data_IF_920929032186
#
_entry.id   IF_920929032186
#
_cell.length_a   1.000
_cell.length_b   1.000
_cell.length_c   1.000
_cell.angle_alpha   90.00
_cell.angle_beta   90.00
_cell.angle_gamma   90.00
#
_symmetry.space_group_name_H-M   'P 1'
#
loop_
_entity.id
_entity.type
_entity.pdbx_description
1 polymer ?
#
# COMPACT_ATOMS: atom_id res chain seq x y z
N UNK A 1 4.93 49.80 32.10
CA UNK A 1 5.03 51.26 32.53
C UNK A 1 6.29 51.44 31.02
N UNK A 2 5.93 51.45 29.89
CA UNK A 2 5.43 52.60 29.00
C UNK A 2 6.49 53.79 28.90
N UNK A 3 7.19 54.33 27.36
CA UNK A 3 5.89 53.96 25.87
C UNK A 3 6.73 55.10 25.05
N UNK A 4 7.64 54.90 23.94
CA UNK A 4 7.76 55.79 22.94
C UNK A 4 7.23 57.39 23.19
N UNK A 5 7.35 58.23 22.10
CA UNK A 5 8.16 58.43 20.76
C UNK A 5 9.12 59.19 19.93
N UNK A 6 9.49 59.34 18.92
CA UNK A 6 9.16 59.87 17.72
C UNK A 6 9.81 59.53 16.27
N UNK A 7 9.31 59.26 15.40
CA UNK A 7 10.23 59.43 13.84
C UNK A 7 11.18 60.84 13.41
N UNK A 8 11.13 60.42 11.61
CA UNK A 8 10.49 60.68 10.49
C UNK A 8 10.41 59.56 9.21
N UNK A 9 9.28 59.34 8.78
CA UNK A 9 9.41 59.63 6.64
C UNK A 9 10.34 60.32 5.89
N UNK A 10 10.64 60.09 4.54
CA UNK A 10 10.07 59.40 3.46
C UNK A 10 10.37 59.49 2.21
N UNK A 11 10.12 58.89 1.26
CA UNK A 11 10.73 59.06 -0.03
C UNK A 11 11.01 59.92 -1.00
N UNK A 12 11.75 60.24 -2.18
CA UNK A 12 11.00 59.97 -3.49
C UNK A 12 12.39 60.03 -5.09
N UNK A 13 12.25 60.28 -5.61
CA UNK A 13 12.65 59.83 -7.53
C UNK A 13 13.70 60.63 -8.10
N UNK A 14 14.11 59.78 -9.20
CA UNK A 14 15.36 59.78 -10.47
C UNK A 14 15.72 60.73 -10.97
N UNK A 15 17.14 60.40 -11.98
CA UNK A 15 18.06 60.62 -12.22
C UNK A 15 17.76 61.51 -13.88
N UNK A 16 18.49 62.39 -14.24
CA UNK A 16 18.78 62.82 -15.84
C UNK A 16 19.76 61.95 -16.87
N UNK A 17 19.47 61.76 -18.19
CA UNK A 17 20.07 61.77 -19.26
C UNK A 17 21.12 62.54 -19.95
N UNK A 18 21.82 62.45 -20.59
CA UNK A 18 21.72 61.71 -22.49
C UNK A 18 23.80 61.27 -22.88
N UNK A 19 22.35 60.43 -23.78
CA UNK A 19 23.10 60.04 -25.16
C UNK A 19 24.87 59.80 -25.87
N UNK A 20 25.16 58.24 -25.95
CA UNK A 20 25.72 58.83 -27.73
C UNK A 20 26.12 57.42 -28.24
N UNK A 21 25.96 56.81 -29.12
CA UNK A 21 25.89 55.91 -30.08
C UNK A 21 26.52 54.59 -30.47
N UNK A 22 26.67 53.41 -30.28
CA UNK A 22 27.12 52.75 -31.30
C UNK A 22 28.97 52.34 -31.22
N UNK A 23 29.26 51.21 -31.21
CA UNK A 23 29.30 50.08 -32.50
C UNK A 23 29.50 48.68 -31.70
N UNK A 24 28.59 48.14 -32.07
CA UNK A 24 28.69 46.12 -31.08
C UNK A 24 30.39 45.72 -31.99
N UNK A 25 30.94 45.26 -31.26
CA UNK A 25 31.65 43.86 -31.11
C UNK A 25 31.13 42.56 -31.29
N UNK A 26 30.12 42.57 -31.69
CA UNK A 26 29.22 40.78 -31.99
C UNK A 26 29.16 40.89 -33.32
N UNK A 27 29.78 40.52 -33.99
CA UNK A 27 29.36 39.86 -35.58
C UNK A 27 28.36 38.67 -34.98
N UNK A 28 27.11 38.49 -35.70
CA UNK A 28 26.34 37.52 -35.55
C UNK A 28 26.76 36.22 -35.96
N UNK A 29 26.76 35.10 -35.37
CA UNK A 29 27.13 33.60 -36.00
C UNK A 29 26.94 32.92 -36.94
N UNK A 30 26.05 34.16 -38.00
CA UNK A 30 25.90 33.52 -39.67
C UNK A 30 26.85 34.33 -40.54
N UNK A 31 27.41 35.22 -39.65
CA UNK A 31 28.67 36.38 -40.54
C UNK A 31 29.85 36.00 -40.55
N UNK A 32 30.45 35.05 -39.48
CA UNK A 32 31.94 34.59 -39.31
C UNK A 32 32.45 33.90 -40.42
N UNK A 33 31.17 33.32 -41.52
CA UNK A 33 31.71 32.38 -42.38
C UNK A 33 31.73 32.91 -43.36
N UNK A 34 32.27 33.92 -43.45
CA UNK A 34 32.06 34.88 -45.03
C UNK A 34 32.99 35.52 -45.14
N UNK A 35 34.38 35.76 -44.16
CA UNK A 35 35.58 36.00 -44.45
C UNK A 35 36.43 35.61 -44.57
N UNK A 36 36.70 34.52 -44.58
CA UNK A 36 37.87 33.72 -45.04
C UNK A 36 37.36 32.10 -45.36
N UNK A 37 37.02 32.44 -46.78
CA UNK A 37 37.26 31.07 -47.79
C UNK A 37 38.60 31.08 -48.35
N UNK A 38 39.39 30.48 -47.52
CA UNK A 38 40.15 29.59 -48.15
C UNK A 38 40.10 29.22 -49.78
N UNK A 39 40.29 29.67 -50.58
CA UNK A 39 40.57 28.94 -51.72
C UNK A 39 40.90 27.26 -51.26
N UNK A 40 40.09 26.03 -52.12
CA UNK A 40 41.03 25.34 -51.90
C UNK A 40 42.30 25.38 -52.87
N UNK A 41 43.53 24.67 -52.22
CA UNK A 41 44.99 25.16 -53.00
C UNK A 41 44.42 23.86 -53.95
N UNK A 42 44.17 22.42 -54.15
CA UNK A 42 44.14 21.93 -54.56
C UNK A 42 42.64 21.60 -55.38
N UNK A 43 42.39 21.99 -57.02
CA UNK A 43 41.65 21.05 -57.42
C UNK A 43 41.53 21.97 -59.09
N UNK A 44 42.94 21.34 -59.72
CA UNK A 44 42.85 21.68 -60.86
C UNK A 44 44.13 20.65 -61.63
N UNK A 45 43.92 19.54 -61.31
CA UNK A 45 44.59 17.90 -62.16
C UNK A 45 43.73 17.15 -62.11
N UNK A 46 43.45 16.33 -63.14
CA UNK A 46 42.18 15.27 -63.43
C UNK A 46 43.17 14.09 -62.67
N UNK A 47 43.89 13.39 -61.58
CA UNK A 47 44.59 12.39 -61.03
C UNK A 47 44.40 12.69 -59.33
N UNK A 48 43.90 13.27 -58.77
CA UNK A 48 44.01 13.60 -57.25
C UNK A 48 43.49 12.66 -56.09
N UNK A 49 43.18 11.42 -57.43
CA UNK A 49 42.32 10.10 -56.14
C UNK A 49 43.36 8.97 -56.59
N UNK A 50 44.26 9.25 -56.86
CA UNK A 50 45.70 8.15 -56.96
C UNK A 50 46.62 8.28 -55.58
N UNK A 51 46.10 9.76 -55.18
CA UNK A 51 47.53 10.23 -53.71
C UNK A 51 46.35 9.56 -52.40
N UNK A 52 46.99 8.79 -51.71
CA UNK A 52 46.53 8.18 -50.13
C UNK A 52 46.45 9.41 -49.34
N UNK A 53 44.95 9.54 -48.71
CA UNK A 53 44.63 10.41 -47.94
C UNK A 53 44.94 11.09 -47.09
N UNK A 54 44.90 12.48 -46.42
CA UNK A 54 46.03 12.76 -45.22
C UNK A 54 45.41 13.63 -44.65
N UNK A 55 45.22 13.36 -43.36
CA UNK A 55 44.29 14.16 -42.60
C UNK A 55 44.51 15.94 -42.68
N UNK A 56 46.02 16.12 -42.33
CA UNK A 56 46.44 17.38 -41.99
C UNK A 56 45.99 18.24 -43.07
N UNK A 57 46.04 17.45 -44.19
CA UNK A 57 46.26 18.39 -45.75
C UNK A 57 44.75 18.41 -46.39
N UNK A 58 44.00 17.51 -46.24
CA UNK A 58 42.68 17.69 -46.72
C UNK A 58 41.22 17.96 -45.69
N UNK A 59 41.48 18.17 -43.89
CA UNK A 59 40.59 17.87 -43.10
C UNK A 59 40.93 19.01 -42.19
N UNK A 60 42.02 19.24 -41.99
CA UNK A 60 42.81 20.31 -40.77
C UNK A 60 43.03 21.62 -41.80
N UNK A 61 43.75 21.57 -42.51
CA UNK A 61 43.93 22.83 -43.50
C UNK A 61 43.03 23.23 -44.47
N UNK A 62 42.32 22.16 -44.80
CA UNK A 62 40.98 22.59 -46.05
C UNK A 62 39.65 22.07 -45.58
N UNK A 63 38.71 22.53 -45.62
CA UNK A 63 37.17 21.95 -45.55
C UNK A 63 37.04 20.63 -46.39
N UNK A 64 36.95 19.40 -45.68
CA UNK A 64 37.11 17.86 -46.34
C UNK A 64 35.48 17.57 -46.65
N UNK A 65 35.10 16.43 -47.81
CA UNK A 65 34.02 15.96 -47.48
C UNK A 65 33.65 15.07 -46.73
N UNK A 66 32.64 14.19 -46.72
CA UNK A 66 32.23 13.50 -46.21
C UNK A 66 32.92 11.88 -46.55
N UNK A 67 32.92 11.89 -47.59
CA UNK A 67 34.10 10.62 -48.09
C UNK A 67 34.83 10.64 -48.30
N UNK A 68 36.34 12.12 -48.36
CA UNK A 68 37.39 12.39 -47.84
C UNK A 68 38.08 12.47 -46.67
N UNK A 69 36.96 12.90 -45.77
CA UNK A 69 37.05 12.26 -44.30
C UNK A 69 37.36 10.81 -43.83
N UNK A 70 36.23 9.83 -44.79
CA UNK A 70 36.33 8.28 -44.48
C UNK A 70 37.23 7.96 -45.07
N UNK A 71 38.04 8.09 -46.75
CA UNK A 71 38.95 7.69 -47.00
C UNK A 71 40.19 7.85 -46.16
N UNK A 72 40.23 9.16 -45.03
CA UNK A 72 41.44 9.07 -44.17
C UNK A 72 41.37 8.51 -42.83
N UNK A 73 40.41 7.95 -42.38
CA UNK A 73 39.87 7.20 -41.29
C UNK A 73 39.30 5.73 -41.46
N UNK A 74 39.97 5.16 -41.89
CA UNK A 74 39.85 3.41 -42.86
C UNK A 74 40.56 2.47 -41.96
N UNK A 75 39.70 3.14 -40.21
CA UNK A 75 39.42 2.08 -38.99
C UNK A 75 37.70 2.52 -38.50
N UNK A 76 36.93 1.93 -38.45
CA UNK A 76 36.17 2.42 -37.61
C UNK A 76 35.93 1.76 -36.41
N UNK A 77 37.13 2.00 -35.64
CA UNK A 77 37.21 1.53 -34.25
C UNK A 77 37.12 2.60 -33.25
N UNK A 78 37.19 4.32 -33.77
CA UNK A 78 37.80 5.02 -32.52
C UNK A 78 36.49 6.16 -32.86
N UNK A 79 35.40 6.00 -32.74
CA UNK A 79 34.54 7.21 -32.06
C UNK A 79 34.35 7.14 -30.64
N UNK A 80 35.08 8.71 -30.54
CA UNK A 80 35.57 8.56 -28.60
C UNK A 80 34.18 8.57 -28.21
N UNK A 81 34.89 6.62 -26.88
CA UNK A 81 34.04 6.68 -25.77
C UNK A 81 34.63 7.18 -24.83
N UNK A 82 34.34 8.23 -24.17
CA UNK A 82 34.57 9.04 -23.37
C UNK A 82 34.38 8.74 -22.06
N UNK A 83 34.87 8.25 -20.67
CA UNK A 83 34.70 7.48 -19.65
C UNK A 83 32.98 8.57 -19.06
N UNK A 84 31.99 7.29 -19.29
CA UNK A 84 30.76 7.90 -18.64
C UNK A 84 30.75 7.65 -17.30
N UNK A 85 31.23 7.03 -16.78
CA UNK A 85 31.31 6.99 -14.95
C UNK A 85 31.68 8.37 -14.64
N UNK A 86 32.35 8.98 -15.39
CA UNK A 86 32.77 10.42 -14.72
C UNK A 86 31.89 11.60 -13.91
N UNK A 87 30.47 11.36 -14.56
CA UNK A 87 29.27 11.77 -13.44
C UNK A 87 28.53 11.48 -12.63
N UNK A 88 28.94 10.07 -12.30
CA UNK A 88 28.79 9.68 -10.70
C UNK A 88 27.06 8.87 -11.35
N UNK A 89 26.68 8.23 -12.27
CA UNK A 89 25.59 8.28 -12.13
C UNK A 89 24.88 7.29 -11.64
N UNK A 90 25.61 6.12 -11.01
CA UNK A 90 25.20 4.99 -9.51
C UNK A 90 25.02 5.65 -8.77
N UNK A 91 23.78 5.06 -7.99
CA UNK A 91 23.58 5.97 -6.74
C UNK A 91 23.62 4.32 -5.74
N UNK A 92 23.30 4.91 -4.56
CA UNK A 92 23.19 3.84 -2.79
C UNK A 92 24.66 3.21 -3.09
N UNK A 93 26.04 3.65 -3.47
CA UNK A 93 27.03 2.79 -2.98
C UNK A 93 27.40 1.97 -4.38
N UNK A 94 26.74 1.82 -5.20
CA UNK A 94 26.98 1.59 -6.58
C UNK A 94 28.55 1.24 -7.19
N UNK A 95 28.94 0.26 -7.77
CA UNK A 95 29.87 0.52 -8.58
C UNK A 95 29.87 0.62 -10.08
N UNK A 96 29.83 2.04 -11.11
CA UNK A 96 30.23 2.58 -12.12
C UNK A 96 31.33 1.71 -13.17
N UNK A 97 30.56 1.24 -14.14
CA UNK A 97 31.83 0.39 -14.86
C UNK A 97 31.36 0.89 -16.12
N UNK A 98 32.39 1.80 -16.90
CA UNK A 98 32.42 2.54 -18.32
C UNK A 98 32.28 1.35 -19.53
N UNK A 99 31.68 1.57 -20.36
CA UNK A 99 31.33 0.61 -21.68
C UNK A 99 31.08 1.74 -22.86
N UNK A 100 30.30 1.07 -24.15
CA UNK A 100 30.60 1.97 -25.73
C UNK A 100 29.18 2.43 -25.71
N UNK A 101 29.51 4.00 -25.47
CA UNK A 101 28.67 4.68 -25.39
C UNK A 101 27.49 4.78 -23.97
N UNK A 102 27.74 3.62 -23.07
CA UNK A 102 27.02 3.80 -21.80
C UNK A 102 27.66 3.04 -20.90
N UNK A 103 27.15 3.39 -19.64
CA UNK A 103 27.69 2.50 -18.50
C UNK A 103 26.61 1.72 -18.05
N UNK A 104 27.08 1.20 -17.02
CA UNK A 104 26.75 -0.17 -16.34
C UNK A 104 26.86 -0.09 -14.88
N UNK A 105 26.10 0.06 -13.84
CA UNK A 105 25.55 0.37 -12.51
C UNK A 105 26.00 -1.22 -11.80
N UNK A 106 26.44 -1.27 -10.84
CA UNK A 106 26.59 -2.80 -10.45
C UNK A 106 25.91 -2.30 -8.79
N UNK A 107 24.73 -2.94 -9.02
CA UNK A 107 23.78 -2.51 -7.69
C UNK A 107 24.29 -3.23 -6.66
N UNK A 108 24.17 -2.25 -5.13
CA UNK A 108 24.64 -3.47 -4.46
C UNK A 108 23.13 -4.48 -3.83
N UNK A 109 23.15 -5.19 -3.07
CA UNK A 109 21.88 -6.30 -2.92
C UNK A 109 20.85 -5.55 -2.40
N UNK A 110 19.85 -5.50 -2.54
CA UNK A 110 18.49 -4.47 -2.13
C UNK A 110 18.27 -3.35 -3.51
N UNK A 111 19.37 -3.29 -4.44
CA UNK A 111 18.85 -1.63 -5.53
C UNK A 111 18.85 -2.44 -6.79
N UNK A 112 17.37 -2.12 -7.29
CA UNK A 112 18.08 -1.89 -8.62
C UNK A 112 17.52 -0.82 -9.52
N UNK A 113 17.46 -0.81 -10.95
CA UNK A 113 17.47 0.59 -11.45
C UNK A 113 18.92 0.64 -12.82
N UNK A 114 18.60 1.35 -13.68
CA UNK A 114 20.01 1.56 -14.29
C UNK A 114 20.80 2.24 -13.58
N UNK A 115 20.52 3.10 -12.66
CA UNK A 115 21.11 3.94 -11.69
C UNK A 115 21.43 3.75 -10.33
N UNK A 116 20.84 2.30 -9.98
CA UNK A 116 20.56 1.90 -8.77
C UNK A 116 19.80 2.63 -7.62
N UNK A 117 18.71 3.11 -8.15
CA UNK A 117 17.84 4.36 -7.66
C UNK A 117 16.99 3.76 -6.89
N UNK A 118 16.52 2.18 -7.25
CA UNK A 118 14.91 1.55 -6.88
C UNK A 118 15.53 0.79 -5.30
N UNK A 119 14.95 1.45 -4.72
CA UNK A 119 15.45 0.25 -3.00
C UNK A 119 14.80 -0.44 -2.72
N UNK A 120 14.93 -2.07 -2.98
CA UNK A 120 14.09 -3.46 -2.35
C UNK A 120 14.73 -4.08 -1.31
N UNK A 121 15.17 -2.56 -0.11
CA UNK A 121 15.41 -3.78 1.11
C UNK A 121 13.83 -4.04 1.53
N UNK A 122 13.76 -5.00 2.67
CA UNK A 122 12.56 -5.78 3.18
C UNK A 122 12.24 -4.47 3.70
N UNK A 123 12.28 -3.27 4.42
CA UNK A 123 11.98 -1.96 4.63
C UNK A 123 10.88 -1.56 3.58
N UNK A 124 11.36 -1.50 2.48
CA UNK A 124 10.67 -0.39 1.67
C UNK A 124 10.14 -1.63 0.36
N UNK A 125 8.62 -1.24 0.32
CA UNK A 125 8.06 -2.28 -0.70
C UNK A 125 7.86 -3.67 -0.26
N UNK A 126 8.37 -4.01 1.02
CA UNK A 126 8.41 -5.50 1.59
C UNK A 126 9.63 -6.36 0.31
N UNK A 127 10.69 -5.68 0.08
CA UNK A 127 11.61 -6.04 -0.84
C UNK A 127 10.98 -6.67 -2.06
N UNK A 128 9.98 -6.11 -2.86
CA UNK A 128 9.26 -6.38 -3.71
C UNK A 128 8.52 -8.22 -3.59
N UNK A 129 8.87 -8.40 -2.60
CA UNK A 129 8.09 -10.13 -1.90
C UNK A 129 6.75 -9.81 -1.93
N UNK A 130 5.79 -10.53 -2.70
CA UNK A 130 4.38 -10.84 -2.49
C UNK A 130 3.92 -10.92 -1.22
N UNK A 131 4.42 -11.84 -0.04
CA UNK A 131 4.43 -12.47 0.80
C UNK A 131 5.36 -12.12 2.08
N UNK A 132 6.20 -13.01 2.60
CA UNK A 132 7.07 -12.63 3.24
C UNK A 132 9.03 -12.38 2.96
N UNK A 133 8.95 -11.08 3.48
CA UNK A 133 10.59 -10.39 2.97
C UNK A 133 11.26 -10.81 3.85
N UNK A 134 12.85 -11.85 3.69
CA UNK A 134 13.58 -12.06 5.19
C UNK A 134 15.13 -11.49 4.17
N UNK A 135 15.93 -10.48 5.01
CA UNK A 135 17.55 -10.18 4.48
C UNK A 135 18.10 -11.38 4.79
N UNK A 136 18.68 -11.58 3.78
CA UNK A 136 19.48 -13.06 3.65
C UNK A 136 21.17 -12.46 3.68
N UNK A 137 22.00 -12.59 4.60
CA UNK A 137 23.56 -11.81 4.56
C UNK A 137 24.37 -12.07 3.13
N UNK A 138 25.07 -11.16 3.09
CA UNK A 138 25.08 -9.93 3.21
C UNK A 138 24.30 -8.62 3.09
N UNK A 139 23.20 -8.93 2.01
CA UNK A 139 22.36 -8.03 1.79
C UNK A 139 21.15 -8.70 0.74
N UNK A 140 21.21 -9.99 -0.03
CA UNK A 140 20.15 -10.50 -0.54
C UNK A 140 18.86 -10.26 0.14
N UNK A 141 17.81 -9.98 -0.95
CA UNK A 141 16.42 -10.07 -0.33
C UNK A 141 15.87 -11.94 -0.67
N UNK A 142 15.52 -12.41 0.11
CA UNK A 142 14.71 -13.89 -0.32
C UNK A 142 13.39 -13.71 0.45
N UNK A 143 12.56 -13.97 -0.27
CA UNK A 143 11.19 -14.09 -0.45
C UNK A 143 10.08 -15.55 -0.03
N UNK A 144 9.52 -15.63 0.93
CA UNK A 144 8.99 -16.63 0.74
C UNK A 144 7.32 -16.51 1.05
N UNK A 145 6.18 -17.65 1.30
CA UNK A 145 4.95 -17.56 0.86
C UNK A 145 4.30 -17.87 2.45
N UNK A 146 2.86 -17.41 2.49
CA UNK A 146 2.20 -17.57 3.28
C UNK A 146 1.77 -19.75 3.39
N UNK A 147 0.95 -19.94 4.36
CA UNK A 147 0.60 -21.50 3.96
C UNK A 147 -0.43 -21.69 2.78
N UNK A 148 -0.16 -22.79 2.00
CA UNK A 148 -1.39 -22.88 0.75
C UNK A 148 -0.52 -22.21 -0.51
N UNK A 149 0.89 -21.57 -0.56
CA UNK A 149 1.24 -20.61 -1.78
C UNK A 149 2.53 -21.82 -1.45
N UNK A 150 2.91 -21.42 -2.77
CA UNK A 150 4.49 -21.25 -3.34
C UNK A 150 5.27 -20.48 -3.79
N UNK A 151 5.92 -20.14 -3.88
CA UNK A 151 7.20 -19.41 -4.51
C UNK A 151 7.05 -19.55 -5.85
N UNK A 152 6.70 -18.51 -7.05
CA UNK A 152 7.24 -18.51 -8.43
C UNK A 152 8.67 -18.72 -8.87
N UNK A 153 8.35 -18.82 -9.95
CA UNK A 153 9.91 -18.69 -10.75
C UNK A 153 11.07 -17.41 -10.26
N UNK A 154 9.85 -16.28 -10.67
CA UNK A 154 10.35 -14.90 -10.34
C UNK A 154 11.16 -14.93 -9.21
N UNK A 155 10.94 -15.52 -8.08
CA UNK A 155 11.75 -15.57 -6.63
C UNK A 155 10.92 -14.36 -5.86
N UNK A 156 9.87 -13.74 -6.34
CA UNK A 156 8.73 -12.71 -5.62
C UNK A 156 7.61 -12.79 -5.49
N UNK A 157 7.05 -13.45 -6.17
CA UNK A 157 5.53 -14.03 -6.47
C UNK A 157 5.46 -14.89 -5.97
N UNK A 158 4.30 -15.13 -5.32
CA UNK A 158 3.52 -16.44 -4.24
C UNK A 158 2.45 -16.57 -5.10
N UNK A 159 1.75 -17.70 -5.44
CA UNK A 159 1.11 -18.26 -6.43
C UNK A 159 0.15 -19.58 -5.17
N UNK A 160 -0.96 -19.56 -5.65
CA UNK A 160 -2.00 -20.55 -4.37
C UNK A 160 -1.48 -22.03 -5.13
N UNK A 161 -1.69 -23.25 -4.19
CA UNK A 161 -1.35 -24.34 -4.22
C UNK A 161 -2.00 -25.46 -3.87
N UNK A 162 -3.15 -24.33 -3.28
CA UNK A 162 -4.55 -25.42 -2.88
C UNK A 162 -5.58 -24.31 -3.37
N UNK A 163 -6.79 -24.75 -3.67
CA UNK A 163 -8.14 -23.83 -4.29
C UNK A 163 -8.51 -22.90 -2.94
N UNK A 164 -8.52 -23.34 -1.79
CA UNK A 164 -8.81 -22.53 -1.15
C UNK A 164 -7.82 -21.59 -0.50
N UNK A 165 -6.72 -21.17 -0.41
CA UNK A 165 -5.26 -20.90 0.19
C UNK A 165 -5.61 -19.88 1.47
N UNK A 166 -5.29 -19.34 2.35
CA UNK A 166 -5.01 -18.66 3.76
C UNK A 166 -5.49 -17.18 2.69
N UNK A 167 -5.96 -16.61 3.61
CA UNK A 167 -6.11 -14.80 3.25
C UNK A 167 -6.78 -14.73 1.85
N UNK A 168 -7.18 -15.41 0.99
CA UNK A 168 -7.84 -15.27 0.31
C UNK A 168 -9.35 -15.28 -0.37
N UNK A 169 -9.73 -14.32 -0.68
CA UNK A 169 -11.65 -14.30 -0.83
C UNK A 169 -11.92 -14.63 -2.34
N UNK A 170 -12.50 -15.68 -2.56
CA UNK A 170 -12.86 -16.48 -3.08
C UNK A 170 -14.36 -16.56 -4.13
N UNK A 171 -15.19 -16.08 -2.94
CA UNK A 171 -16.58 -16.20 -3.39
C UNK A 171 -16.90 -15.37 -4.42
N UNK A 172 -17.80 -15.29 -5.65
CA UNK A 172 -18.55 -14.89 -6.66
C UNK A 172 -18.82 -13.68 -6.38
N UNK A 173 -19.42 -13.29 -5.20
CA UNK A 173 -20.44 -12.19 -5.03
C UNK A 173 -19.32 -10.68 -4.54
N UNK A 174 -18.41 -11.62 -3.80
CA UNK A 174 -17.38 -10.38 -3.30
C UNK A 174 -16.26 -9.96 -4.18
N UNK A 175 -16.10 -11.03 -5.46
CA UNK A 175 -15.11 -10.64 -6.90
C UNK A 175 -15.25 -9.52 -7.09
N UNK A 176 -16.77 -9.18 -7.67
CA UNK A 176 -17.36 -8.15 -8.34
C UNK A 176 -16.82 -6.73 -8.27
N UNK A 177 -16.32 -6.48 -6.39
CA UNK A 177 -15.93 -5.09 -6.08
C UNK A 177 -14.08 -5.20 -6.34
N UNK A 178 -13.43 -6.09 -6.40
CA UNK A 178 -12.04 -6.16 -6.32
C UNK A 178 -11.54 -6.07 -8.09
N UNK A 179 -12.26 -5.99 -8.87
CA UNK A 179 -12.31 -5.83 -10.31
C UNK A 179 -12.36 -4.06 -11.19
N UNK A 180 -13.19 -3.38 -9.67
CA UNK A 180 -13.89 -1.73 -10.05
C UNK A 180 -13.15 -0.67 -9.15
N UNK A 181 -12.81 -1.58 -7.70
CA UNK A 181 -12.22 -0.55 -6.86
C UNK A 181 -11.09 -0.59 -6.14
N UNK A 182 -10.26 -1.16 -6.75
CA UNK A 182 -8.65 -1.63 -5.78
C UNK A 182 -7.68 -1.22 -6.93
N UNK A 183 -7.77 -1.04 -7.90
CA UNK A 183 -6.43 0.14 -8.57
C UNK A 183 -6.06 1.15 -8.22
N UNK A 184 -5.50 0.99 -7.02
CA UNK A 184 -4.61 1.91 -6.54
C UNK A 184 -3.07 1.89 -6.88
N UNK A 185 -2.82 2.17 -8.26
CA UNK A 185 -2.11 2.70 -8.97
C UNK A 185 -2.04 3.77 -9.76
N UNK A 186 -3.00 4.62 -9.93
CA UNK A 186 -3.32 5.68 -10.69
C UNK A 186 -3.09 7.25 -9.65
N UNK A 187 -1.84 7.67 -9.19
CA UNK A 187 -1.82 9.16 -8.93
C UNK A 187 -0.37 9.35 -8.82
N UNK A 188 0.23 9.38 -9.87
CA UNK A 188 1.45 9.89 -10.01
C UNK A 188 1.89 10.18 -11.41
N UNK A 189 0.58 11.26 -12.02
CA UNK A 189 1.54 11.76 -13.33
C UNK A 189 0.54 13.14 -13.11
N UNK A 190 1.12 14.48 -12.31
CA UNK A 190 0.97 15.89 -13.12
C UNK A 190 1.73 16.32 -13.62
N UNK A 191 1.54 16.17 -15.08
CA UNK A 191 1.61 16.98 -16.41
C UNK A 191 -0.07 17.57 -16.69
N UNK A 192 -0.75 18.71 -16.16
CA UNK A 192 0.21 19.83 -16.44
C UNK A 192 -0.48 20.23 -18.28
N UNK A 193 -1.25 21.48 -18.03
CA UNK A 193 -1.96 21.60 -18.66
C UNK A 193 -3.39 21.38 -19.62
N UNK A 194 -4.46 21.98 -18.70
CA UNK A 194 -5.59 22.91 -19.91
C UNK A 194 -5.25 23.46 -20.98
N UNK A 195 -6.23 23.61 -22.26
CA UNK A 195 -7.88 24.05 -22.13
C UNK A 195 -8.13 23.93 -23.10
N UNK A 196 -10.01 23.99 -23.16
CA UNK A 196 -11.13 24.14 -24.17
C UNK A 196 -11.52 23.11 -25.18
N UNK A 197 -12.32 22.46 -25.09
CA UNK A 197 -14.32 23.13 -25.53
C UNK A 197 -14.14 22.38 -26.89
N UNK A 198 -15.87 22.11 -26.89
CA UNK A 198 -16.61 22.55 -28.16
C UNK A 198 -17.18 21.16 -29.11
N UNK A 199 -18.34 20.90 -28.81
CA UNK A 199 -19.39 20.70 -30.08
C UNK A 199 -19.78 19.31 -30.48
N UNK A 200 -20.20 18.75 -30.62
CA UNK A 200 -21.96 18.91 -30.76
C UNK A 200 -22.93 18.15 -30.42
N UNK A 201 -24.45 18.45 -29.95
CA UNK A 201 -25.80 19.04 -30.47
C UNK A 201 -26.45 17.63 -31.25
N UNK A 202 -27.71 17.18 -30.69
CA UNK A 202 -29.15 17.77 -30.39
C UNK A 202 -30.46 17.04 -30.64
N UNK A 203 -31.26 17.20 -29.94
CA UNK A 203 -32.86 17.58 -30.33
C UNK A 203 -33.65 16.80 -29.27
N UNK A 204 -35.25 17.06 -28.84
CA UNK A 204 -35.39 18.39 -28.03
C UNK A 204 -36.68 18.07 -27.69
N UNK A 205 -38.10 19.35 -27.21
CA UNK A 205 -38.83 19.43 -26.67
C UNK A 205 -39.99 18.36 -25.67
N UNK A 206 -40.57 19.52 -24.28
CA UNK A 206 -41.07 20.21 -24.43
C UNK A 206 -41.18 21.11 -23.45
N UNK A 207 -41.31 21.95 -23.72
CA UNK A 207 -42.31 23.64 -22.96
C UNK A 207 -42.68 23.85 -21.72
N UNK A 208 -41.92 24.75 -20.62
CA UNK A 208 -41.97 26.19 -20.24
C UNK A 208 -43.30 26.42 -18.98
N UNK A 209 -42.81 27.28 -17.82
CA UNK A 209 -42.26 28.12 -17.84
C UNK A 209 -42.19 28.53 -16.33
N UNK A 210 -40.46 29.15 -15.63
CA UNK A 210 -40.29 29.61 -15.03
C UNK A 210 -40.80 29.39 -13.43
N UNK A 211 -39.81 29.75 -12.14
CA UNK A 211 -39.28 30.54 -11.57
C UNK A 211 -37.84 30.13 -10.84
N UNK A 212 -36.86 30.85 -10.82
CA UNK A 212 -35.35 30.91 -10.47
C UNK A 212 -35.00 30.71 -9.11
N UNK A 213 -34.07 29.27 -8.85
CA UNK A 213 -32.99 28.95 -8.12
C UNK A 213 -32.24 28.09 -8.73
N UNK A 214 -31.10 28.11 -8.19
CA UNK A 214 -30.15 27.35 -9.01
C UNK A 214 -29.90 25.52 -8.23
N UNK A 215 -29.33 24.78 -9.18
CA UNK A 215 -29.78 23.21 -9.17
C UNK A 215 -28.51 23.30 -7.71
N UNK A 216 -28.58 23.40 -6.50
CA UNK A 216 -27.96 22.62 -5.44
C UNK A 216 -28.06 20.84 -6.14
N UNK A 217 -27.02 20.62 -6.09
CA UNK A 217 -27.17 18.75 -6.11
C UNK A 217 -27.51 18.53 -4.84
N UNK A 218 -28.43 17.53 -4.40
CA UNK A 218 -28.56 17.78 -2.91
C UNK A 218 -28.26 16.51 -3.17
N UNK A 219 -27.55 15.52 -2.17
CA UNK A 219 -27.30 13.91 -2.43
C UNK A 219 -28.82 13.54 -1.83
N UNK A 220 -29.15 12.75 -3.17
CA UNK A 220 -30.23 11.98 -2.49
C UNK A 220 -29.78 10.90 -1.57
N UNK A 221 -30.18 11.25 -0.09
CA UNK A 221 -29.87 10.24 1.29
C UNK A 221 -30.85 9.61 1.19
N UNK A 222 -30.37 8.21 0.77
CA UNK A 222 -31.38 6.92 1.32
C UNK A 222 -31.72 6.86 2.41
N UNK A 223 -32.77 7.71 3.14
CA UNK A 223 -32.87 7.69 4.58
C UNK A 223 -33.43 6.31 5.08
N UNK A 224 -32.47 5.91 5.69
CA UNK A 224 -32.14 4.05 5.84
C UNK A 224 -31.14 3.61 6.46
N UNK A 225 -29.95 4.16 6.11
CA UNK A 225 -28.66 4.02 7.12
C UNK A 225 -27.87 4.64 8.29
N UNK A 226 -28.92 3.44 9.05
CA UNK A 226 -28.02 3.79 10.36
C UNK A 226 -27.03 2.85 10.55
N UNK A 227 -25.85 3.70 11.06
CA UNK A 227 -24.72 3.26 10.99
C UNK A 227 -23.63 4.10 11.73
N UNK A 228 -22.75 3.45 12.75
CA UNK A 228 -21.69 4.52 13.09
C UNK A 228 -20.44 3.24 12.62
N UNK A 229 -19.98 3.65 11.03
CA UNK A 229 -19.19 3.88 10.45
C UNK A 229 -18.80 2.73 9.87
N UNK A 230 -19.70 1.57 9.81
CA UNK A 230 -19.08 -0.03 8.76
C UNK A 230 -20.17 0.07 7.66
N UNK A 231 -19.88 -0.62 6.79
CA UNK A 231 -20.72 -1.31 5.82
C UNK A 231 -21.36 -2.81 6.23
N UNK A 232 -22.41 -2.99 5.81
CA UNK A 232 -22.71 -4.54 5.45
C UNK A 232 -21.51 -4.67 4.63
N UNK A 233 -20.96 -6.04 4.50
CA UNK A 233 -20.30 -7.20 4.14
C UNK A 233 -20.99 -7.93 2.69
N UNK A 234 -20.34 -7.85 1.77
CA UNK A 234 -20.99 -8.94 0.98
C UNK A 234 -20.75 -10.62 1.34
N UNK A 235 -21.86 -11.46 0.77
CA UNK A 235 -21.57 -12.77 1.19
C UNK A 235 -20.29 -13.16 0.62
N UNK A 236 -19.72 -13.58 1.91
CA UNK A 236 -17.98 -14.64 1.72
C UNK A 236 -16.72 -13.48 1.20
N UNK A 237 -17.45 -12.28 1.67
CA UNK A 237 -16.05 -10.80 1.14
C UNK A 237 -15.42 -11.12 2.67
N UNK A 238 -15.29 -12.04 3.74
CA UNK A 238 -14.70 -11.81 5.21
C UNK A 238 -14.79 -13.81 5.39
N UNK A 239 -14.43 -14.82 4.47
CA UNK A 239 -14.64 -16.19 4.59
C UNK A 239 -14.07 -17.02 5.65
N UNK A 240 -13.26 -15.94 6.69
CA UNK A 240 -12.39 -16.55 7.76
C UNK A 240 -12.96 -16.15 9.06
N UNK A 241 -14.01 -15.13 8.70
CA UNK A 241 -15.36 -14.82 9.93
C UNK A 241 -15.66 -16.05 10.52
N UNK A 242 -15.98 -15.96 11.93
CA UNK A 242 -16.50 -16.97 12.95
C UNK A 242 -17.36 -16.05 14.04
N UNK A 243 -18.63 -16.55 13.83
CA UNK A 243 -19.47 -16.53 15.11
C UNK A 243 -19.41 -17.74 16.33
N UNK A 244 -19.09 -16.93 17.33
CA UNK A 244 -19.14 -17.99 18.34
C UNK A 244 -20.42 -17.60 18.96
N UNK A 245 -21.17 -19.01 19.36
CA UNK A 245 -22.56 -18.96 19.93
C UNK A 245 -22.41 -19.81 21.08
N UNK A 246 -23.37 -19.54 22.11
CA UNK A 246 -23.45 -19.99 23.65
C UNK A 246 -24.72 -21.36 23.61
N UNK A 247 -24.67 -22.34 24.22
CA UNK A 247 -26.13 -23.08 25.15
C UNK A 247 -27.66 -22.47 24.10
N UNK A 248 -27.62 -21.31 24.43
CA UNK A 248 -29.12 -20.51 23.98
C UNK A 248 -28.89 -20.53 22.58
N UNK A 249 -28.60 -20.77 21.43
CA UNK A 249 -27.78 -20.08 19.96
C UNK A 249 -27.85 -18.54 20.37
N UNK A 250 -27.16 -17.70 21.38
CA UNK A 250 -27.35 -16.56 21.18
C UNK A 250 -25.57 -16.10 20.92
N UNK A 251 -25.27 -15.86 19.67
CA UNK A 251 -23.81 -14.90 18.88
C UNK A 251 -23.07 -13.83 19.99
N UNK A 252 -21.95 -14.11 20.63
CA UNK A 252 -22.10 -12.91 21.35
C UNK A 252 -19.93 -12.40 21.46
N UNK A 253 -19.77 -13.71 20.69
CA UNK A 253 -18.38 -13.30 20.07
C UNK A 253 -18.05 -13.10 18.71
N UNK A 254 -16.35 -12.88 18.11
CA UNK A 254 -16.28 -13.51 17.23
C UNK A 254 -14.96 -13.92 17.09
N UNK A 255 -14.67 -14.49 15.93
CA UNK A 255 -13.36 -15.44 16.22
C UNK A 255 -13.13 -15.72 14.52
N UNK A 256 -11.78 -15.75 14.43
CA UNK A 256 -10.83 -16.21 12.74
C UNK A 256 -10.17 -17.83 12.77
N UNK A 257 -10.58 -18.07 11.76
CA UNK A 257 -10.38 -19.46 10.96
C UNK A 257 -8.83 -19.62 10.92
N UNK A 258 -8.35 -20.27 11.59
CA UNK A 258 -6.32 -20.07 11.40
C UNK A 258 -6.02 -21.31 10.85
N UNK A 259 -6.90 -22.82 10.86
CA UNK A 259 -6.83 -23.92 10.09
C UNK A 259 -7.86 -24.06 9.79
N UNK A 260 -7.81 -25.67 9.29
CA UNK A 260 -9.08 -26.63 9.56
C UNK A 260 -10.06 -27.03 10.67
N UNK A 261 -8.88 -27.27 12.02
CA UNK A 261 -9.35 -27.46 13.22
C UNK A 261 -9.13 -26.34 13.90
N UNK A 262 -8.93 -25.42 13.92
CA UNK A 262 -8.30 -24.45 14.44
C UNK A 262 -9.00 -22.89 14.43
N UNK A 263 -9.60 -22.80 15.76
CA UNK A 263 -9.59 -20.71 15.65
C UNK A 263 -9.20 -19.99 16.20
N UNK A 264 -9.06 -18.76 16.32
CA UNK A 264 -8.46 -17.64 17.20
C UNK A 264 -9.47 -16.69 17.97
N UNK A 265 -9.52 -16.22 18.97
CA UNK A 265 -10.52 -15.37 19.41
C UNK A 265 -10.14 -15.13 20.78
N UNK A 266 -10.67 -13.94 21.15
CA UNK A 266 -9.94 -13.39 22.23
C UNK A 266 -10.25 -14.14 23.91
N UNK A 267 -9.62 -14.12 24.73
CA UNK A 267 -9.85 -15.33 26.02
C UNK A 267 -10.70 -14.46 26.87
N UNK A 268 -11.44 -13.48 27.16
CA UNK A 268 -12.18 -12.73 27.30
C UNK A 268 -13.31 -13.05 26.99
N UNK A 269 -13.58 -13.92 25.66
CA UNK A 269 -14.70 -13.97 25.43
C UNK A 269 -15.69 -15.60 26.32
N UNK A 270 -14.46 -16.18 26.79
CA UNK A 270 -14.26 -17.90 27.67
C UNK A 270 -15.10 -17.79 29.02
N UNK A 271 -15.10 -16.68 29.14
CA UNK A 271 -15.84 -16.30 30.75
C UNK A 271 -16.80 -17.68 31.05
N UNK A 272 -17.12 -18.60 32.61
CA UNK A 272 -17.89 -19.41 32.74
C UNK A 272 -19.38 -19.02 32.38
N UNK A 273 -20.46 -19.34 32.20
CA UNK A 273 -21.76 -19.27 31.51
C UNK A 273 -21.91 -19.51 30.14
N UNK A 274 -20.69 -18.52 29.28
CA UNK A 274 -21.22 -18.47 27.94
C UNK A 274 -20.31 -19.54 27.16
N UNK A 275 -19.45 -20.44 27.49
CA UNK A 275 -18.79 -21.24 27.01
C UNK A 275 -19.34 -22.78 27.44
N UNK A 276 -20.50 -23.19 27.96
CA UNK A 276 -21.39 -24.15 28.16
C UNK A 276 -21.76 -24.39 26.37
N UNK A 277 -21.79 -25.51 26.22
CA UNK A 277 -21.70 -26.04 24.74
C UNK A 277 -21.45 -24.95 23.46
N UNK A 278 -20.25 -24.32 23.57
CA UNK A 278 -19.45 -23.42 22.68
C UNK A 278 -19.60 -24.02 21.42
N UNK A 279 -20.26 -23.04 20.29
CA UNK A 279 -20.55 -23.58 19.19
C UNK A 279 -19.37 -22.70 18.23
N UNK A 280 -18.38 -22.50 17.33
CA UNK A 280 -18.21 -21.86 16.30
C UNK A 280 -18.74 -22.65 15.15
N UNK A 281 -19.31 -20.91 14.53
CA UNK A 281 -20.13 -21.36 13.13
C UNK A 281 -19.50 -20.03 12.22
N UNK A 282 -18.82 -21.36 11.23
CA UNK A 282 -18.21 -20.21 10.19
C UNK A 282 -18.93 -20.37 8.92
N UNK A 283 -18.67 -19.08 7.99
CA UNK A 283 -19.63 -18.99 6.35
C UNK A 283 -20.77 -18.51 6.66
N UNK A 284 -21.40 -18.16 7.94
CA UNK A 284 -22.28 -17.08 8.36
C UNK A 284 -22.08 -15.64 7.90
N UNK A 285 -23.59 -15.29 7.51
CA UNK A 285 -23.25 -13.82 6.73
C UNK A 285 -24.77 -12.58 7.31
N UNK A 286 -25.54 -13.96 7.73
CA UNK A 286 -26.94 -12.72 8.35
C UNK A 286 -27.47 -13.99 9.03
N UNK A 287 -27.51 -13.73 10.58
CA UNK A 287 -27.86 -14.12 11.40
C UNK A 287 -29.28 -14.24 11.63
N UNK A 288 -30.19 -13.74 11.14
CA UNK A 288 -31.35 -14.41 10.64
C UNK A 288 -32.12 -15.23 9.91
N UNK A 289 -30.96 -15.80 8.97
CA UNK A 289 -31.47 -16.64 7.74
C UNK A 289 -30.37 -17.63 7.82
N UNK A 290 -30.59 -18.90 7.29
CA UNK A 290 -29.86 -20.01 6.75
C UNK A 290 -29.32 -19.93 5.16
N UNK A 291 -28.44 -19.23 5.27
CA UNK A 291 -27.72 -18.75 3.66
C UNK A 291 -27.45 -20.09 3.35
N UNK A 292 -27.33 -21.81 4.09
CA UNK A 292 -26.51 -22.72 3.75
C UNK A 292 -25.07 -22.58 3.33
N UNK A 293 -24.31 -21.67 3.82
CA UNK A 293 -23.03 -21.39 3.71
C UNK A 293 -22.18 -22.19 5.03
N UNK A 294 -23.16 -21.93 6.22
CA UNK A 294 -22.52 -22.30 7.57
C UNK A 294 -22.19 -23.73 7.56
N UNK A 295 -21.39 -23.92 8.42
CA UNK A 295 -20.51 -24.55 9.41
C UNK A 295 -20.76 -24.56 10.58
N UNK A 296 -21.64 -25.45 11.52
CA UNK A 296 -21.36 -25.96 13.07
C UNK A 296 -20.29 -26.81 13.32
N UNK A 297 -19.61 -26.22 14.38
CA UNK A 297 -18.54 -26.89 14.95
C UNK A 297 -18.23 -26.47 16.29
N UNK A 298 -18.65 -27.88 17.26
CA UNK A 298 -18.66 -27.91 18.51
C UNK A 298 -16.50 -27.28 18.96
N UNK A 299 -16.72 -26.48 20.03
CA UNK A 299 -15.74 -26.02 20.73
C UNK A 299 -15.19 -27.76 21.45
N UNK A 300 -14.01 -28.18 21.17
CA UNK A 300 -13.88 -29.49 22.34
C UNK A 300 -12.47 -28.60 23.26
N UNK A 301 -11.90 -28.26 23.13
CA UNK A 301 -11.09 -27.62 23.64
C UNK A 301 -10.66 -25.66 24.08
N UNK A 302 -10.81 -25.34 24.67
CA UNK A 302 -10.41 -24.14 25.09
C UNK A 302 -9.29 -23.89 25.39
N UNK A 303 -8.38 -22.96 24.88
CA UNK A 303 -6.58 -22.49 25.55
C UNK A 303 -6.81 -21.05 25.14
N UNK A 304 -7.05 -21.13 26.39
CA UNK A 304 -6.88 -19.30 26.51
C UNK A 304 -5.24 -19.19 26.61
N UNK A 305 -4.23 -18.18 26.25
CA UNK A 305 -3.11 -17.92 26.87
C UNK A 305 -2.92 -18.24 28.43
N UNK A 306 -1.64 -18.92 28.56
CA UNK A 306 -1.14 -19.63 29.75
C UNK A 306 -0.58 -18.35 30.78
N UNK A 307 -0.78 -17.09 30.26
CA UNK A 307 -0.57 -15.94 31.13
C UNK A 307 -1.76 -14.88 30.88
N UNK A 308 -2.68 -15.31 30.69
CA UNK A 308 -3.76 -14.39 30.49
C UNK A 308 -4.70 -14.73 31.88
N UNK A 309 -5.25 -13.75 32.49
CA UNK A 309 -5.72 -13.90 34.29
C UNK A 309 -6.33 -12.58 34.30
N UNK A 310 -7.56 -12.96 33.91
CA UNK A 310 -9.05 -12.11 34.34
C UNK A 310 -9.15 -11.16 35.29
N UNK A 311 -8.76 -11.61 36.53
CA UNK A 311 -8.78 -10.73 37.84
C UNK A 311 -7.56 -10.58 37.95
N UNK A 312 -6.62 -10.17 37.37
CA UNK A 312 -5.69 -9.59 37.27
C UNK A 312 -5.71 -8.40 36.62
N UNK A 313 -6.09 -8.43 35.14
CA UNK A 313 -6.38 -7.49 33.93
C UNK A 313 -6.56 -8.49 32.68
N UNK A 314 -8.22 -8.37 32.53
CA UNK A 314 -8.66 -9.11 31.81
C UNK A 314 -8.30 -8.82 30.25
N UNK A 315 -7.70 -7.91 29.86
CA UNK A 315 -6.99 -7.68 28.73
C UNK A 315 -5.63 -7.92 28.58
N UNK A 316 -4.88 -8.25 29.18
CA UNK A 316 -3.37 -8.83 28.95
C UNK A 316 -3.37 -10.40 28.70
N UNK A 317 -3.24 -10.24 27.41
CA UNK A 317 -2.80 -11.60 26.73
C UNK A 317 -4.01 -11.91 26.17
N UNK A 318 -5.35 -11.39 26.03
CA UNK A 318 -6.49 -11.45 26.29
C UNK A 318 -6.34 -12.31 24.31
N UNK A 319 -6.30 -13.43 24.14
CA UNK A 319 -5.85 -14.53 22.97
C UNK A 319 -6.28 -15.55 23.87
N UNK A 320 -6.96 -16.50 22.55
CA UNK A 320 -6.97 -18.15 23.10
C UNK A 320 -7.44 -18.51 21.68
N UNK A 321 -7.03 -19.56 21.57
CA UNK A 321 -7.02 -20.73 21.19
C UNK A 321 -8.42 -21.72 21.20
N UNK A 322 -9.27 -22.24 20.23
CA UNK A 322 -10.24 -22.66 20.07
C UNK A 322 -10.39 -24.21 19.33
N UNK A 323 -9.96 -25.38 19.80
CA UNK A 323 -9.81 -26.91 18.83
C UNK A 323 -11.44 -26.78 18.60
N UNK A 324 -11.44 -27.67 17.33
CA UNK A 324 -13.04 -28.02 16.70
C UNK A 324 -12.92 -29.37 16.91
N UNK A 325 -14.31 -30.07 16.93
CA UNK A 325 -14.75 -31.29 17.17
C UNK A 325 -14.30 -32.15 15.65
N UNK A 326 -14.58 -30.96 14.62
CA UNK A 326 -14.89 -31.63 13.26
C UNK A 326 -13.80 -30.38 12.41
N UNK A 327 -12.84 -30.45 11.67
CA UNK A 327 -12.58 -29.54 10.45
C UNK A 327 -13.41 -29.02 9.70
N UNK A 328 -13.52 -28.18 9.76
CA UNK A 328 -14.26 -26.86 8.56
C UNK A 328 -13.77 -27.58 6.95
N UNK A 329 -14.77 -27.77 6.33
CA UNK A 329 -14.36 -28.19 4.44
C UNK A 329 -14.24 -26.78 4.07
N UNK A 330 -13.22 -26.19 3.94
CA UNK A 330 -12.45 -25.16 2.93
C UNK A 330 -13.74 -25.04 1.62
N UNK A 331 -13.92 -23.44 1.44
CA UNK A 331 -14.97 -23.75 0.29
C UNK A 331 -14.59 -21.74 -0.43
N UNK A 332 -15.86 -21.50 -1.08
CA UNK A 332 -15.35 -19.75 -1.22
C UNK A 332 -16.15 -19.34 0.06
N UNK A 333 -16.80 -19.72 0.98
CA UNK A 333 -17.24 -18.91 2.11
C UNK A 333 -16.46 -18.98 3.63
N UNK A 334 -15.76 -20.48 3.57
CA UNK A 334 -15.05 -20.61 4.38
C UNK A 334 -13.71 -20.78 4.46
N UNK A 335 -13.38 -19.63 4.28
CA UNK A 335 -11.02 -20.35 4.30
C UNK A 335 -10.54 -19.77 5.66
N UNK A 336 -9.23 -19.98 5.57
CA UNK A 336 -8.31 -19.91 6.84
C UNK A 336 -8.07 -17.64 6.51
N UNK A 337 -7.71 -17.05 7.55
CA UNK A 337 -6.57 -16.48 7.32
C UNK A 337 -4.98 -16.73 7.49
N UNK A 338 -4.27 -15.49 6.79
CA UNK A 338 -2.89 -15.67 6.99
C UNK A 338 -2.04 -15.32 8.22
N UNK A 339 -1.63 -16.23 8.40
CA UNK A 339 -0.30 -15.65 9.87
C UNK A 339 0.52 -15.45 9.05
N UNK A 340 1.40 -14.17 9.18
CA UNK A 340 2.62 -13.58 9.08
C UNK A 340 3.88 -14.08 10.12
N UNK A 341 5.23 -13.99 9.54
CA UNK A 341 6.04 -13.51 10.65
C UNK A 341 5.66 -12.35 11.63
N UNK A 342 6.53 -12.52 12.86
CA UNK A 342 6.29 -11.66 13.58
C UNK A 342 6.97 -10.63 12.97
N UNK A 343 7.88 -9.54 12.26
CA UNK A 343 8.71 -8.94 11.72
C UNK A 343 7.69 -8.25 10.89
N UNK A 344 7.02 -9.29 9.60
CA UNK A 344 6.08 -8.98 8.74
C UNK A 344 4.81 -8.34 9.20
N UNK A 345 4.20 -9.26 10.14
CA UNK A 345 2.90 -8.56 10.50
C UNK A 345 3.13 -7.75 11.43
N UNK A 346 4.00 -7.35 12.07
CA UNK A 346 4.76 -5.34 12.35
C UNK A 346 4.59 -4.46 11.81
N UNK A 347 5.11 -4.96 10.44
CA UNK A 347 5.79 -3.85 9.54
C UNK A 347 4.35 -3.82 8.13
N UNK A 348 3.45 -4.67 8.21
CA UNK A 348 1.86 -4.35 7.84
C UNK A 348 1.18 -3.80 8.40
N UNK A 349 1.13 -4.16 9.97
CA UNK A 349 0.37 -3.28 11.14
C UNK A 349 0.89 -1.66 10.80
N UNK A 350 1.67 -1.40 10.51
CA UNK A 350 2.29 0.31 10.56
C UNK A 350 1.36 0.70 9.22
N UNK A 351 1.70 0.02 8.10
CA UNK A 351 1.71 0.66 6.62
C UNK A 351 0.64 0.69 6.17
N UNK A 352 -0.61 -0.05 6.62
CA UNK A 352 -1.97 -0.03 6.20
C UNK A 352 -2.98 0.16 6.83
N UNK A 353 -4.45 0.57 6.37
CA UNK A 353 -5.56 0.29 6.81
C UNK A 353 -5.78 -1.39 7.09
N UNK A 354 -6.40 -1.52 8.44
CA UNK A 354 -6.94 -2.47 8.56
C UNK A 354 -8.52 -2.99 8.52
N UNK A 355 -8.73 -4.06 8.48
CA UNK A 355 -10.27 -4.10 8.22
C UNK A 355 -10.72 -4.86 9.20
N UNK A 356 -11.97 -4.66 10.01
CA UNK A 356 -12.12 -5.08 10.93
C UNK A 356 -13.84 -5.64 10.91
N UNK A 357 -13.98 -6.86 10.88
CA UNK A 357 -15.38 -7.46 11.13
C UNK A 357 -16.31 -8.38 11.67
N UNK A 358 -17.23 -8.07 11.90
CA UNK A 358 -18.41 -9.15 12.95
C UNK A 358 -19.41 -8.53 13.00
N UNK A 359 -20.55 -8.93 14.27
CA UNK A 359 -21.84 -8.94 14.07
C UNK A 359 -22.29 -7.79 15.92
N UNK A 360 -21.25 -7.04 15.68
CA UNK A 360 -21.48 -6.15 17.22
C UNK A 360 -22.37 -5.19 17.01
N UNK A 361 -22.82 -4.33 18.06
CA UNK A 361 -23.59 -3.54 17.62
C UNK A 361 -23.29 -1.76 17.08
N UNK A 362 -24.18 -1.87 16.79
CA UNK A 362 -23.88 -0.86 14.98
C UNK A 362 -23.52 0.40 15.79
N UNK A 363 -24.30 1.09 17.08
CA UNK A 363 -24.19 2.10 18.13
C UNK A 363 -23.90 1.70 19.26
N UNK A 364 -23.13 2.46 20.10
CA UNK A 364 -23.26 2.05 21.51
C UNK A 364 -24.43 2.12 22.34
N UNK A 365 -24.17 0.75 23.17
CA UNK A 365 -26.01 0.01 23.55
C UNK A 365 -26.85 0.57 22.31
N UNK A 366 -26.54 0.31 21.57
CA UNK A 366 -27.53 -0.02 20.13
C UNK A 366 -28.09 -1.90 19.82
N UNK A 367 -28.72 -2.10 18.96
CA UNK A 367 -28.58 -3.50 18.88
C UNK A 367 -27.73 -4.40 17.68
N UNK A 368 -27.07 -5.24 17.95
CA UNK A 368 -26.22 -5.77 17.30
C UNK A 368 -26.77 -5.90 15.82
N UNK A 369 -26.06 -6.11 14.79
CA UNK A 369 -25.99 -6.43 13.50
C UNK A 369 -26.41 -7.52 13.56
N UNK A 370 -27.44 -7.66 12.44
CA UNK A 370 -27.88 -9.14 11.54
C UNK A 370 -27.17 -9.56 10.66
N UNK A 371 -26.62 -8.51 9.99
CA UNK A 371 -25.56 -8.85 8.67
C UNK A 371 -24.31 -8.46 9.18
N UNK A 372 -23.41 -9.34 8.73
CA UNK A 372 -22.04 -9.60 8.77
C UNK A 372 -21.30 -7.71 9.35
N UNK A 373 -20.67 -6.99 9.43
CA UNK A 373 -20.23 -5.81 9.25
C UNK A 373 -19.23 -5.56 8.73
N UNK A 374 -18.31 -4.76 8.12
CA UNK A 374 -17.17 -4.58 7.59
C UNK A 374 -16.88 -2.73 7.93
N UNK A 375 -15.36 -3.26 8.97
CA UNK A 375 -14.84 -1.40 8.51
C UNK A 375 -13.61 -1.49 8.54
N UNK A 376 -13.29 -0.39 7.61
CA UNK A 376 -11.76 0.04 7.57
C UNK A 376 -11.15 0.91 8.66
N UNK A 377 -10.32 0.88 9.28
CA UNK A 377 -9.53 1.76 10.21
C UNK A 377 -8.11 2.16 10.22
N UNK A 378 -7.62 2.95 10.43
CA UNK A 378 -6.03 3.41 10.94
C UNK A 378 -5.63 2.63 11.82
N UNK A 379 -4.26 2.16 12.16
CA UNK A 379 -3.56 2.10 12.51
C UNK A 379 -3.24 3.37 13.55
N UNK A 380 -3.04 3.91 14.90
CA UNK A 380 -2.79 4.40 15.84
C UNK A 380 -1.35 4.11 16.43
N UNK A 381 -0.41 5.47 16.17
CA UNK A 381 0.54 5.64 17.08
C UNK A 381 0.82 5.42 18.71
N UNK A 382 1.49 4.29 18.92
CA UNK A 382 1.75 4.49 20.48
C UNK A 382 1.15 5.78 21.41
N UNK A 383 1.97 6.75 21.47
CA UNK A 383 2.11 8.08 21.83
C UNK A 383 0.68 8.51 21.78
N UNK A 384 -0.20 8.52 20.48
CA UNK A 384 -1.49 9.03 20.85
C UNK A 384 -2.21 8.26 21.25
N UNK A 385 -2.44 6.78 21.07
CA UNK A 385 -3.01 5.98 21.69
C UNK A 385 -3.40 5.95 23.39
N UNK A 386 -2.12 5.89 23.96
CA UNK A 386 -1.87 6.33 24.84
C UNK A 386 -2.79 7.39 25.93
N UNK A 387 -2.41 8.47 25.05
CA UNK A 387 -3.15 10.07 25.54
C UNK A 387 -4.52 10.02 25.92
N UNK A 388 -5.13 8.70 24.66
CA UNK A 388 -6.76 8.58 24.83
C UNK A 388 -7.41 8.14 25.74
N UNK A 389 -7.06 7.30 26.73
CA UNK A 389 -7.42 6.85 27.78
C UNK A 389 -6.55 6.59 29.25
N UNK A 390 -7.63 6.95 30.08
CA UNK A 390 -6.37 6.85 31.59
C UNK A 390 -6.10 5.54 31.81
N UNK A 391 -6.60 4.27 31.18
CA UNK A 391 -6.07 2.72 30.99
C UNK A 391 -4.85 2.36 30.50
N UNK A 392 -3.89 1.95 31.09
CA UNK A 392 -2.81 1.50 30.89
C UNK A 392 -3.09 0.60 29.64
N UNK A 393 -2.15 0.89 28.63
CA UNK A 393 -1.84 0.11 26.93
C UNK A 393 -0.79 -0.87 26.61
N UNK A 394 -0.76 -1.73 27.14
CA UNK A 394 0.33 -2.52 27.06
C UNK A 394 1.23 -3.05 25.68
N UNK A 395 2.11 -3.56 25.64
CA UNK A 395 2.78 -3.44 24.44
C UNK A 395 2.55 -5.27 23.70
N UNK A 396 1.63 -5.67 24.22
CA UNK A 396 0.91 -6.18 23.29
C UNK A 396 -0.26 -6.16 22.97
N UNK A 397 -0.71 -4.92 23.18
CA UNK A 397 -1.92 -4.36 22.49
C UNK A 397 -1.45 -3.10 21.45
N UNK A 398 -2.71 -2.58 20.70
CA UNK A 398 -2.56 -1.61 19.79
C UNK A 398 -3.97 -0.84 19.65
N UNK A 399 -3.78 0.53 19.30
CA UNK A 399 -5.24 1.33 19.03
C UNK A 399 -5.30 1.26 17.49
N UNK A 400 -6.72 1.32 17.10
CA UNK A 400 -7.09 1.41 15.62
C UNK A 400 -8.29 2.41 15.64
N UNK A 401 -8.24 3.45 14.71
CA UNK A 401 -9.19 4.19 14.62
C UNK A 401 -9.38 5.72 14.40
N UNK A 402 -10.94 6.12 13.99
CA UNK A 402 -10.08 7.94 13.02
C UNK A 402 -10.16 8.73 14.54
N UNK A 403 -9.10 9.52 14.35
CA UNK A 403 -9.48 10.69 15.97
C UNK A 403 -10.75 11.69 16.00
N UNK A 404 -11.02 11.59 14.84
CA UNK A 404 -12.43 12.32 14.52
C UNK A 404 -13.61 10.99 15.08
N UNK A 405 -13.08 9.89 15.76
CA UNK A 405 -14.36 8.90 15.80
C UNK A 405 -15.21 8.73 14.56
N UNK A 406 -16.66 8.10 15.08
CA UNK A 406 -17.49 7.92 13.57
C UNK A 406 -16.99 6.69 12.94
N UNK A 407 -16.03 5.74 13.24
CA UNK A 407 -16.02 4.48 12.74
C UNK A 407 -15.42 3.79 13.68
N UNK A 408 -15.47 2.45 14.64
CA UNK A 408 -14.88 1.71 15.52
C UNK A 408 -15.43 0.40 15.25
N UNK A 409 -14.44 -0.56 15.74
CA UNK A 409 -15.08 -1.86 16.54
C UNK A 409 -16.13 -1.86 17.65
N UNK A 410 -17.35 -2.40 17.83
CA UNK A 410 -18.03 -2.31 19.02
C UNK A 410 -18.49 -3.25 19.77
N UNK A 411 -19.30 -3.40 21.10
CA UNK A 411 -19.57 -4.46 21.55
C UNK A 411 -20.24 -6.00 20.99
N UNK A 412 -19.55 -7.00 20.96
CA UNK A 412 -20.14 -8.24 19.78
C UNK A 412 -19.06 -8.83 19.09
N UNK A 413 -18.36 -7.55 18.71
CA UNK A 413 -17.27 -8.03 17.56
C UNK A 413 -15.99 -8.30 18.64
N UNK A 414 -15.60 -8.81 19.60
CA UNK A 414 -14.98 -9.03 20.49
C UNK A 414 -14.20 -10.42 20.35
N UNK A 415 -13.17 -10.42 20.20
CA UNK A 415 -12.34 -11.79 19.43
C UNK A 415 -12.46 -12.05 18.22
N UNK A 416 -12.95 -10.95 17.20
CA UNK A 416 -13.18 -10.49 15.96
C UNK A 416 -12.00 -10.31 15.50
N UNK A 417 -11.59 -10.75 13.93
CA UNK A 417 -10.60 -10.11 13.41
C UNK A 417 -10.17 -8.91 13.20
N UNK A 418 -8.91 -8.39 13.62
CA UNK A 418 -8.48 -7.09 12.44
C UNK A 418 -7.24 -7.27 11.65
N UNK A 419 -7.62 -7.50 10.70
CA UNK A 419 -6.93 -7.65 9.17
C UNK A 419 -6.22 -6.84 8.33
N UNK A 420 -5.50 -6.72 7.60
CA UNK A 420 -4.65 -5.89 6.80
C UNK A 420 -4.37 -6.71 5.65
N UNK A 421 -4.26 -6.33 4.52
CA UNK A 421 -4.08 -6.17 2.93
C UNK A 421 -2.90 -5.97 2.78
N UNK A 422 -2.30 -7.27 1.33
CA UNK A 422 -0.80 -6.51 0.80
C UNK A 422 -1.49 -7.57 -0.20
N UNK A 423 -0.83 -6.78 -1.55
CA UNK A 423 -0.92 -7.48 -2.97
C UNK A 423 -2.37 -8.54 -2.83
N UNK A 424 -3.28 -8.69 -2.54
CA UNK A 424 -4.32 -9.59 -2.77
C UNK A 424 -4.60 -10.34 -1.65
N UNK A 425 -3.85 -10.27 -0.74
CA UNK A 425 -4.14 -11.04 0.86
C UNK A 425 -4.19 -10.62 1.93
N UNK A 426 -4.66 -11.19 2.72
CA UNK A 426 -5.19 -10.59 4.13
C UNK A 426 -4.24 -11.10 5.08
N UNK A 427 -4.04 -10.92 5.64
CA UNK A 427 -3.36 -11.36 7.08
C UNK A 427 -4.08 -10.91 8.77
N UNK A 428 -3.74 -11.85 9.40
CA UNK A 428 -4.62 -11.41 10.63
C UNK A 428 -3.51 -11.05 11.47
N UNK A 429 -3.75 -9.49 11.59
CA UNK A 429 -3.03 -8.44 12.58
C UNK A 429 -3.61 -7.85 13.75
N UNK A 430 -4.55 -8.39 14.23
CA UNK A 430 -4.78 -7.98 15.71
C UNK A 430 -6.43 -8.93 15.75
N UNK A 431 -6.67 -8.83 17.25
CA UNK A 431 -8.23 -9.28 17.88
C UNK A 431 -8.47 -8.52 18.14
N UNK A 432 -9.73 -8.02 17.84
CA UNK A 432 -10.60 -7.33 18.68
C UNK A 432 -10.89 -7.12 20.02
N UNK A 433 -10.64 -6.75 21.16
CA UNK A 433 -10.24 -7.21 22.83
C UNK A 433 -11.41 -6.38 23.27
N UNK A 434 -11.55 -4.69 23.55
CA UNK A 434 -12.31 -3.84 24.04
C UNK A 434 -11.93 -2.15 23.49
N UNK A 435 -12.51 -1.43 24.24
CA UNK A 435 -13.11 -0.06 23.84
C UNK A 435 -13.54 0.54 25.05
N UNK A 436 -13.39 1.72 25.31
CA UNK A 436 -13.96 2.53 26.28
C UNK A 436 -15.55 3.05 26.01
N UNK A 437 -15.18 3.78 24.39
CA UNK A 437 -16.93 4.22 24.00
C UNK A 437 -16.67 3.94 22.26
N UNK A 438 -17.62 3.14 22.08
CA UNK A 438 -16.83 2.69 20.37
C UNK A 438 -17.14 4.14 19.80
N UNK A 439 -16.67 4.20 18.62
CA UNK A 439 -16.44 5.42 17.81
C UNK A 439 -16.86 6.92 18.24
N UNK A 440 -16.32 7.02 19.67
CA UNK A 440 -16.46 7.97 19.98
C UNK A 440 -15.43 9.06 19.79
N UNK A 441 -15.34 10.34 19.44
CA UNK A 441 -14.30 11.28 19.31
C UNK A 441 -13.09 11.56 20.24
N UNK A 442 -11.44 11.22 19.40
CA UNK A 442 -10.45 11.02 20.73
C UNK A 442 -10.15 9.69 20.91
N UNK A 443 -11.12 8.73 21.10
CA UNK A 443 -11.33 7.14 21.58
C UNK A 443 -11.07 5.97 20.39
N UNK A 444 -10.49 4.89 20.56
CA UNK A 444 -9.89 4.14 19.63
C UNK A 444 -10.33 2.82 20.09
N UNK A 445 -10.65 1.77 19.36
CA UNK A 445 -10.45 0.21 19.87
C UNK A 445 -9.14 0.04 20.06
N UNK A 446 -9.58 -1.06 21.11
CA UNK A 446 -8.25 -1.98 21.43
C UNK A 446 -7.91 -3.20 21.04
N UNK A 447 -6.78 -3.56 20.73
CA UNK A 447 -6.72 -5.00 19.93
C UNK A 447 -5.49 -5.39 20.33
N UNK A 448 -5.67 -6.64 20.25
CA UNK A 448 -4.39 -7.74 20.95
C UNK A 448 -3.58 -7.74 19.76
N UNK A 449 -2.65 -7.53 19.39
CA UNK A 449 -1.23 -7.51 18.57
C UNK A 449 -1.21 -8.84 18.58
N UNK A 450 -1.56 -9.37 17.63
CA UNK A 450 -1.25 -11.02 17.03
C UNK A 450 0.53 -10.94 16.80
N UNK A 451 1.23 -10.08 16.09
CA UNK A 451 2.72 -10.43 15.88
C UNK A 451 3.11 -10.61 17.41
N UNK A 452 2.60 -10.85 18.55
CA UNK A 452 3.51 -11.23 19.96
C UNK A 452 3.26 -12.43 20.04
N UNK A 453 2.02 -13.45 19.45
CA UNK A 453 1.67 -14.59 19.56
C UNK A 453 1.81 -15.79 18.71
N UNK A 454 2.54 -14.77 17.49
CA UNK A 454 2.68 -15.94 16.39
C UNK A 454 3.09 -17.11 16.63
N UNK A 455 4.40 -17.37 17.03
CA UNK A 455 5.29 -18.29 17.63
C UNK A 455 4.09 -19.60 18.49
N UNK A 456 3.50 -18.77 19.49
CA UNK A 456 2.54 -19.50 20.65
C UNK A 456 1.19 -19.98 19.77
N UNK A 457 0.96 -19.53 18.68
CA UNK A 457 -0.63 -19.97 17.65
C UNK A 457 0.42 -21.06 17.31
N UNK A 458 1.51 -21.11 16.14
CA UNK A 458 1.72 -21.67 15.35
C UNK A 458 1.98 -23.26 16.09
N UNK A 459 2.72 -23.36 17.32
CA UNK A 459 3.41 -24.23 18.08
C UNK A 459 2.04 -25.25 18.83
N UNK A 460 0.91 -24.45 18.95
CA UNK A 460 -0.19 -25.41 19.37
C UNK A 460 -1.12 -26.02 18.38
N UNK A 461 -1.10 -25.25 16.92
CA UNK A 461 -1.99 -25.37 15.59
C UNK A 461 -1.27 -26.53 14.96
N UNK A 462 0.39 -26.65 15.26
CA UNK A 462 1.25 -27.13 14.65
C UNK A 462 0.65 -26.40 12.80
N UNK A 463 0.90 -25.41 12.80
CA UNK A 463 1.13 -24.43 11.43
C UNK A 463 2.69 -24.28 10.88
N UNK A 464 2.38 -24.74 9.98
CA UNK A 464 4.38 -25.15 9.47
C UNK A 464 4.35 -23.32 8.94
#
# INVERSE_FOLDING_TARGET
WQSIPAAPHDSTCSPPAPISVQIAVFIKNKEASSVLQRQRRANSNRLEEVIPGNLERECIEEKCSYEEAREVFENEEKAVNGDQCNSNPCKNGAVCKDGINSYVCWCPAGYEGKNCEIDFTCAIKNGGCKHFCSPDPPQKVVCSCAAGYKLHEDGKSCEPTVPFPCGRITAPEAKRKLTRSMNTFEHWNITGDDPDDANDEVLDNTTETSTTATPKITPIIKTGTRVVGGLDSMKGEVPWQVLLVNSEGLGFCGASIINEKWVVTAAHCLKPGYTDNLTAVAGEHNTRNNDHTEQWRKVVKMLPHPTYDATINEYHNDIALLELDQPFTFNSYVTPICLGSREFTNALLKQGMGTVSGWGRQLFKGPQATTLQVVRVPFVDRPTCLKSTSTTILQNMFCAGFPSGGKDACEGDSGGPYTTEIEGTWFLTGITSWGEECASPGKYGIYTRVSKYVKWIKQITRLT
#
